data_IF_546585169386
#
_entry.id   IF_546585169386
#
_cell.length_a   1.000
_cell.length_b   1.000
_cell.length_c   1.000
_cell.angle_alpha   90.00
_cell.angle_beta   90.00
_cell.angle_gamma   90.00
#
_symmetry.space_group_name_H-M   'P 1'
#
loop_
_entity.id
_entity.type
_entity.pdbx_description
1 polymer ?
#
# COMPACT_ATOMS: atom_id res chain seq x y z
N UNK A 1 12.29 -18.23 -6.66
CA UNK A 1 12.40 -17.09 -7.23
C UNK A 1 11.34 -16.36 -8.08
N UNK A 2 10.60 -15.85 -7.80
CA UNK A 2 9.70 -14.56 -8.74
C UNK A 2 10.19 -13.35 -7.78
N UNK A 3 10.72 -12.51 -8.16
CA UNK A 3 10.65 -10.80 -7.30
C UNK A 3 11.04 -10.40 -9.14
N UNK A 4 10.39 -10.24 -9.91
CA UNK A 4 10.15 -8.94 -11.03
C UNK A 4 11.33 -7.71 -10.71
N UNK A 5 12.51 -7.22 -10.77
CA UNK A 5 13.22 -6.21 -10.15
C UNK A 5 12.51 -5.01 -10.28
N UNK A 6 12.63 -3.92 -9.20
CA UNK A 6 11.68 -2.65 -9.54
C UNK A 6 12.10 -2.10 -10.86
N UNK A 7 11.31 -2.03 -11.36
CA UNK A 7 10.96 -0.85 -12.95
C UNK A 7 11.47 0.19 -12.80
N UNK A 8 11.81 0.96 -11.67
CA UNK A 8 11.92 1.94 -11.24
C UNK A 8 13.11 2.72 -10.59
N UNK A 9 13.80 3.65 -10.52
CA UNK A 9 14.66 4.25 -9.54
C UNK A 9 14.50 5.32 -8.87
N UNK A 10 15.16 5.45 -7.86
CA UNK A 10 14.63 6.45 -6.78
C UNK A 10 12.91 6.36 -6.37
N UNK A 11 12.19 7.48 -6.18
CA UNK A 11 11.06 7.20 -5.36
C UNK A 11 10.73 6.48 -4.23
N UNK A 12 11.48 6.44 -2.93
CA UNK A 12 11.71 6.34 -1.76
C UNK A 12 10.45 7.31 -1.29
N UNK A 13 9.72 6.71 -0.48
CA UNK A 13 8.58 7.50 0.59
C UNK A 13 9.63 7.88 1.73
N UNK A 14 9.41 8.95 1.80
CA UNK A 14 10.63 9.93 3.38
C UNK A 14 9.61 10.66 4.06
N UNK A 15 10.01 10.50 5.40
CA UNK A 15 9.56 10.95 6.36
C UNK A 15 10.45 11.88 6.83
N UNK A 16 9.77 13.27 7.48
CA UNK A 16 10.98 14.34 7.74
C UNK A 16 11.49 13.78 8.79
N UNK A 17 11.38 13.19 9.36
CA UNK A 17 12.07 12.71 10.91
C UNK A 17 13.72 11.85 10.09
N UNK A 18 13.70 11.89 8.52
CA UNK A 18 14.74 11.03 8.06
C UNK A 18 14.43 9.74 8.07
N UNK A 19 13.26 8.61 8.01
CA UNK A 19 13.17 7.52 8.18
C UNK A 19 13.12 7.53 6.82
N UNK A 20 12.81 6.12 5.88
CA UNK A 20 12.53 5.67 4.74
C UNK A 20 12.07 4.43 4.77
N UNK A 21 11.02 4.32 4.19
CA UNK A 21 10.61 3.34 2.95
C UNK A 21 10.68 3.00 1.49
N UNK A 22 11.38 1.63 1.16
CA UNK A 22 11.10 1.37 0.16
C UNK A 22 10.21 0.97 -0.53
N UNK A 23 9.67 1.66 -1.32
CA UNK A 23 8.15 0.80 -2.03
C UNK A 23 8.87 -1.00 -2.75
N UNK A 24 7.59 -1.81 -2.59
CA UNK A 24 7.84 -3.12 -3.29
C UNK A 24 6.28 -3.48 -3.64
N UNK A 25 6.14 -4.03 -5.08
CA UNK A 25 5.01 -4.35 -5.51
C UNK A 25 4.18 -5.10 -4.83
N UNK A 26 3.03 -5.01 -4.28
CA UNK A 26 2.25 -5.54 -3.76
C UNK A 26 2.18 -5.80 -1.95
N UNK A 27 2.86 -4.34 -1.61
CA UNK A 27 3.60 -3.95 -0.35
C UNK A 27 2.55 -3.08 -0.06
N UNK A 28 1.95 -2.89 1.37
CA UNK A 28 1.08 -1.55 1.66
C UNK A 28 2.21 -0.68 2.94
N UNK A 29 1.53 -0.06 2.93
CA UNK A 29 2.64 1.03 4.18
C UNK A 29 1.20 1.87 4.42
N UNK A 30 1.28 2.16 5.93
CA UNK A 30 0.12 2.88 6.65
C UNK A 30 0.78 3.35 7.99
N UNK A 31 0.55 5.06 7.32
CA UNK A 31 0.96 5.70 8.25
C UNK A 31 0.34 7.18 9.20
N UNK A 32 0.08 7.68 10.20
CA UNK A 32 -1.15 8.88 10.43
C UNK A 32 -0.98 10.32 9.29
N UNK A 33 -2.17 11.05 9.41
CA UNK A 33 -1.93 11.68 8.53
C UNK A 33 -1.49 12.90 9.41
N UNK A 34 -1.32 12.88 10.45
CA UNK A 34 -0.53 13.96 11.56
C UNK A 34 1.13 14.68 11.23
N UNK A 35 1.00 15.70 11.88
CA UNK A 35 2.50 16.41 11.43
C UNK A 35 3.92 15.97 11.43
N UNK A 36 3.37 14.84 12.72
CA UNK A 36 4.88 13.67 13.29
C UNK A 36 5.11 13.27 11.99
N UNK A 37 3.81 12.74 10.77
CA UNK A 37 4.28 11.80 9.83
C UNK A 37 4.28 12.46 7.97
N UNK A 38 4.69 13.54 8.63
CA UNK A 38 5.11 14.87 7.54
C UNK A 38 6.02 13.63 6.75
N UNK A 39 5.49 13.64 5.25
CA UNK A 39 6.15 12.72 4.34
C UNK A 39 6.38 13.36 2.98
N UNK A 40 7.23 13.54 2.40
CA UNK A 40 7.63 13.73 0.72
C UNK A 40 8.16 11.77 -0.33
N UNK A 41 7.71 12.11 -1.53
CA UNK A 41 8.29 10.86 -2.57
C UNK A 41 9.45 11.75 -3.32
N UNK A 42 10.61 10.59 -3.29
CA UNK A 42 11.64 11.25 -4.00
C UNK A 42 11.35 11.29 -5.24
N UNK A 43 11.82 11.92 -6.15
CA UNK A 43 12.14 11.97 -7.50
C UNK A 43 12.27 10.56 -8.41
N UNK A 44 11.38 10.06 -8.87
CA UNK A 44 11.67 8.89 -9.88
C UNK A 44 12.72 9.56 -10.66
N UNK A 45 14.01 8.51 -11.20
CA UNK A 45 14.45 9.14 -11.70
C UNK A 45 15.14 8.37 -13.11
N UNK A 46 14.25 7.08 -13.08
CA UNK A 46 14.66 6.18 -14.30
C UNK A 46 12.89 4.92 -14.02
N UNK A 47 12.30 5.28 -15.35
CA UNK A 47 11.14 4.45 -15.09
C UNK A 47 9.81 5.12 -14.44
N UNK A 48 8.90 4.48 -14.34
CA UNK A 48 7.78 4.77 -13.84
C UNK A 48 6.78 4.21 -12.29
N UNK A 49 6.75 4.64 -11.32
CA UNK A 49 6.17 4.60 -10.65
C UNK A 49 4.62 4.60 -10.30
N UNK A 50 3.73 3.97 -9.99
CA UNK A 50 2.42 3.85 -10.28
C UNK A 50 1.82 3.21 -8.49
N UNK A 51 1.43 3.85 -7.93
CA UNK A 51 1.09 3.63 -6.27
C UNK A 51 -1.17 4.21 -5.86
N UNK A 52 -1.22 3.02 -5.49
CA UNK A 52 -2.68 3.75 -4.80
C UNK A 52 -2.40 5.08 -3.55
N UNK A 53 -3.03 5.46 -3.04
CA UNK A 53 -2.85 6.11 -1.92
C UNK A 53 -4.21 6.37 -1.95
N UNK A 54 -4.80 5.85 -0.31
CA UNK A 54 -6.16 6.08 0.64
C UNK A 54 -5.60 7.04 1.70
N UNK A 55 -6.54 7.68 2.17
CA UNK A 55 -6.73 8.38 3.10
C UNK A 55 -8.05 7.99 3.70
N UNK A 56 -8.02 7.18 5.41
CA UNK A 56 -9.00 6.90 5.81
C UNK A 56 -9.18 7.53 7.31
N UNK A 57 -10.48 7.97 7.49
CA UNK A 57 -10.59 8.65 8.96
C UNK A 57 -11.21 7.98 9.87
N UNK A 58 -11.12 7.58 11.38
CA UNK A 58 -12.51 7.37 12.20
C UNK A 58 -13.43 8.21 12.49
N UNK A 59 -13.09 9.67 11.93
CA UNK A 59 -14.21 10.27 12.20
C UNK A 59 -15.48 9.81 11.33
N UNK A 60 -16.17 9.63 12.23
CA UNK A 60 -17.55 8.76 11.25
C UNK A 60 -18.34 9.95 10.53
N UNK A 61 -18.15 11.34 11.16
CA UNK A 61 -18.69 12.55 10.39
C UNK A 61 -18.19 12.45 8.71
N UNK A 62 -16.73 12.17 8.80
CA UNK A 62 -15.83 12.15 7.58
C UNK A 62 -15.59 10.93 6.68
N UNK A 63 -15.75 9.60 7.28
CA UNK A 63 -16.15 8.57 7.29
C UNK A 63 -17.12 7.78 5.95
N UNK A 64 -17.69 8.64 5.77
CA UNK A 64 -18.76 8.33 4.38
C UNK A 64 -18.29 7.48 3.04
N UNK A 65 -17.09 8.45 2.60
CA UNK A 65 -16.64 7.79 1.46
C UNK A 65 -15.47 7.17 1.55
N UNK A 66 -14.95 6.71 2.86
CA UNK A 66 -13.92 5.29 3.20
C UNK A 66 -15.03 3.78 3.19
N UNK A 67 -16.37 3.73 3.01
CA UNK A 67 -17.23 2.81 3.45
C UNK A 67 -16.90 2.78 1.97
N UNK A 68 -17.56 3.51 0.94
CA UNK A 68 -17.52 3.43 -0.18
C UNK A 68 -16.08 2.55 -1.34
N UNK A 69 -15.35 3.42 -0.93
CA UNK A 69 -14.09 3.28 -1.22
C UNK A 69 -13.85 1.38 -0.67
N UNK A 70 -14.32 1.15 0.44
CA UNK A 70 -13.75 -0.06 1.01
C UNK A 70 -14.63 -1.29 0.13
N UNK A 71 -16.05 -0.83 -0.20
CA UNK A 71 -16.51 -1.94 -0.98
C UNK A 71 -16.14 -1.94 -2.57
N UNK A 72 -15.95 -0.87 -3.04
CA UNK A 72 -15.42 -1.08 -4.18
C UNK A 72 -14.04 -1.68 -4.21
N UNK A 73 -13.40 -1.62 -3.27
CA UNK A 73 -12.07 -2.10 -3.46
C UNK A 73 -12.35 -3.73 -3.59
N UNK A 74 -13.26 -4.23 -2.42
CA UNK A 74 -13.85 -5.76 -2.41
C UNK A 74 -14.28 -6.23 -3.65
N UNK A 75 -15.07 -5.48 -4.24
CA UNK A 75 -16.02 -5.93 -5.63
C UNK A 75 -14.87 -5.96 -6.66
N UNK A 76 -14.28 -5.45 -6.94
CA UNK A 76 -12.84 -5.79 -7.39
C UNK A 76 -12.32 -6.39 -7.63
N UNK A 77 -11.67 -6.69 -5.50
CA UNK A 77 -11.26 -8.26 -5.63
C UNK A 77 -11.53 -9.53 -6.16
N UNK A 78 -12.94 -8.97 -5.58
CA UNK A 78 -14.24 -10.26 -6.00
C UNK A 78 -14.00 -10.52 -7.61
N UNK A 79 -14.33 -9.91 -8.56
CA UNK A 79 -13.88 -9.89 -10.08
C UNK A 79 -13.03 -10.15 -10.76
N UNK A 80 -11.50 -9.71 -10.21
CA UNK A 80 -10.30 -10.57 -10.78
C UNK A 80 -10.21 -12.21 -10.00
N UNK A 81 -11.08 -12.87 -9.44
CA UNK A 81 -11.15 -14.15 -9.38
C UNK A 81 -11.78 -14.91 -10.16
N UNK A 82 -12.98 -14.18 -10.61
CA UNK A 82 -14.08 -14.69 -12.03
C UNK A 82 -13.38 -14.90 -13.61
N UNK A 83 -12.54 -13.97 -13.48
CA UNK A 83 -11.58 -14.22 -14.39
C UNK A 83 -10.35 -15.11 -15.14
N UNK A 84 -10.60 -15.62 -13.73
CA UNK A 84 -9.25 -16.74 -13.92
C UNK A 84 -8.73 -18.23 -14.76
N UNK A 85 -9.56 -17.98 -15.44
CA UNK A 85 -10.06 -19.48 -16.59
C UNK A 85 -8.92 -19.30 -17.92
N UNK A 86 -8.36 -17.82 -17.73
CA UNK A 86 -7.53 -17.80 -19.38
C UNK A 86 -6.03 -17.50 -19.43
N UNK A 87 -5.72 -16.66 -18.19
CA UNK A 87 -4.47 -15.60 -18.03
C UNK A 87 -3.37 -16.13 -16.69
N UNK A 88 -2.04 -15.79 -17.55
CA UNK A 88 -0.99 -16.02 -16.26
C UNK A 88 -1.68 -15.58 -15.02
N UNK A 89 -1.67 -16.14 -14.01
CA UNK A 89 -1.35 -15.70 -12.48
C UNK A 89 -0.94 -14.65 -11.70
N UNK A 90 -0.69 -13.38 -11.67
CA UNK A 90 0.08 -12.89 -11.01
C UNK A 90 0.38 -14.03 -10.14
N UNK A 91 1.28 -14.00 -8.81
CA UNK A 91 1.00 -15.30 -7.41
C UNK A 91 0.51 -13.93 -6.19
N UNK A 92 -0.36 -15.10 -5.61
CA UNK A 92 -0.90 -14.40 -4.51
C UNK A 92 0.17 -14.36 -3.41
N UNK A 93 1.23 -13.55 -3.38
CA UNK A 93 2.07 -13.22 -1.93
C UNK A 93 1.01 -13.08 -1.20
N UNK A 94 -0.19 -14.12 -0.91
CA UNK A 94 -0.52 -13.83 0.58
C UNK A 94 0.70 -13.81 1.92
N UNK A 95 1.02 -13.34 2.07
CA UNK A 95 1.86 -13.32 3.77
C UNK A 95 0.62 -13.11 4.65
N UNK A 96 0.17 -14.12 5.45
CA UNK A 96 -0.61 -13.71 7.16
C UNK A 96 0.36 -12.55 7.70
N UNK A 97 -0.34 -11.50 7.45
CA UNK A 97 0.17 -10.81 8.53
C UNK A 97 -0.50 -10.59 9.53
N UNK A 98 -1.32 -11.29 10.18
CA UNK A 98 -1.88 -11.13 11.59
C UNK A 98 -1.85 -13.00 12.33
N UNK A 99 -0.49 -13.07 12.72
CA UNK A 99 -0.05 -14.20 13.40
C UNK A 99 1.31 -13.46 13.82
N UNK A 100 1.28 -12.84 14.85
CA UNK A 100 2.39 -12.33 16.06
C UNK A 100 1.82 -11.00 16.79
N UNK A 101 0.92 -10.85 17.73
CA UNK A 101 0.77 -9.67 18.77
C UNK A 101 2.33 -10.00 19.51
N UNK A 102 2.96 -9.25 19.40
CA UNK A 102 4.83 -8.95 19.56
C UNK A 102 5.41 -8.54 18.84
N UNK A 103 5.68 -7.93 17.61
CA UNK A 103 5.87 -6.68 17.11
C UNK A 103 5.51 -5.10 17.32
N UNK A 104 6.11 -4.12 17.68
CA UNK A 104 6.13 -2.98 17.69
C UNK A 104 5.14 -1.84 16.72
N UNK A 105 3.62 -2.29 16.73
CA UNK A 105 3.26 -1.02 16.37
C UNK A 105 4.06 0.03 16.61
N UNK A 106 4.73 1.18 16.40
CA UNK A 106 5.14 2.40 17.05
C UNK A 106 3.49 3.03 16.15
N UNK A 107 2.43 3.01 16.73
CA UNK A 107 1.63 3.79 16.50
C UNK A 107 2.13 5.53 17.41
N UNK A 108 2.61 6.50 16.26
CA UNK A 108 2.80 7.36 17.55
C UNK A 108 0.99 8.15 17.69
#
# INVERSE_FOLDING_TARGET
CSSRAPTFVGGLFRFADGSTVRPAAGRLSLYSAGESDAHAVERVARGARHTLTLWLTRDAGEAREDAAAIEAIREGLAAQDEDADGGERIPRHAQPFLAGADAPFVVR
#
